data_IF_910539212849
#
_entry.id   IF_910539212849
#
_cell.length_a   1.000
_cell.length_b   1.000
_cell.length_c   1.000
_cell.angle_alpha   90.00
_cell.angle_beta   90.00
_cell.angle_gamma   90.00
#
_symmetry.space_group_name_H-M   'P 1'
#
loop_
_entity.id
_entity.type
_entity.pdbx_description
1 polymer ?
#
# COMPACT_ATOMS: atom_id res chain seq x y z
N UNK A 1 -13.42 20.71 -9.75
CA UNK A 1 -13.81 19.91 -10.02
C UNK A 1 -14.18 18.46 -9.13
N UNK A 2 -15.34 18.61 -8.55
CA UNK A 2 -15.34 17.73 -7.31
C UNK A 2 -15.37 16.53 -7.51
N UNK A 3 -15.58 16.25 -8.24
CA UNK A 3 -16.42 14.54 -8.23
C UNK A 3 -15.55 13.98 -7.83
N UNK A 4 -13.88 14.56 -7.81
CA UNK A 4 -12.80 13.47 -7.16
C UNK A 4 -13.18 13.17 -5.75
N UNK A 5 -13.56 14.28 -5.40
CA UNK A 5 -13.34 14.11 -3.93
C UNK A 5 -14.43 13.05 -3.79
N UNK A 6 -15.39 12.49 -4.14
CA UNK A 6 -16.67 12.02 -3.70
C UNK A 6 -16.53 11.11 -4.04
N UNK A 7 -15.62 10.83 -4.91
CA UNK A 7 -15.39 9.21 -5.48
C UNK A 7 -14.06 8.65 -4.62
N UNK A 8 -13.53 9.58 -3.86
CA UNK A 8 -12.37 9.19 -2.67
C UNK A 8 -12.93 7.83 -2.34
N UNK A 9 -13.79 7.92 -2.01
CA UNK A 9 -14.03 6.33 -0.82
C UNK A 9 -14.13 4.79 -1.96
N UNK A 10 -14.57 5.10 -2.93
CA UNK A 10 -13.80 3.37 -3.79
C UNK A 10 -13.29 3.85 -4.88
N UNK A 11 -13.20 5.32 -5.07
CA UNK A 11 -12.38 5.83 -6.49
C UNK A 11 -11.47 5.61 -6.94
N UNK A 12 -10.39 5.08 -5.89
CA UNK A 12 -8.80 4.99 -6.36
C UNK A 12 -9.47 3.04 -6.91
N UNK A 13 -9.64 2.31 -6.51
CA UNK A 13 -9.96 0.86 -6.60
C UNK A 13 -10.87 1.25 -8.32
N UNK A 14 -12.05 1.93 -8.22
CA UNK A 14 -12.63 2.29 -9.69
C UNK A 14 -12.41 2.85 -10.49
N UNK A 15 -10.70 3.98 -10.42
CA UNK A 15 -10.35 4.33 -11.09
C UNK A 15 -9.07 3.62 -12.13
N UNK A 16 -8.58 2.98 -11.17
CA UNK A 16 -7.52 2.18 -11.53
C UNK A 16 -8.28 0.72 -12.35
N UNK A 17 -9.36 0.08 -12.12
CA UNK A 17 -10.13 -0.86 -12.87
C UNK A 17 -10.16 -0.07 -14.36
N UNK A 18 -10.77 1.32 -13.97
CA UNK A 18 -10.53 1.61 -15.23
C UNK A 18 -9.39 2.18 -16.20
N UNK A 19 -8.63 2.46 -15.99
CA UNK A 19 -7.36 2.52 -16.43
C UNK A 19 -6.98 1.36 -17.09
N UNK A 20 -6.73 0.82 -16.10
CA UNK A 20 -5.92 -0.80 -17.18
C UNK A 20 -6.93 -1.69 -17.64
N UNK A 21 -8.65 -1.74 -17.70
CA UNK A 21 -9.82 -2.21 -17.95
C UNK A 21 -9.70 -3.95 -17.32
N UNK A 22 -9.98 -3.74 -16.01
CA UNK A 22 -9.76 -5.09 -15.39
C UNK A 22 -11.00 -4.82 -14.22
N UNK A 23 -11.71 -6.00 -14.20
CA UNK A 23 -12.59 -6.05 -13.27
C UNK A 23 -12.72 -5.56 -12.06
N UNK A 24 -13.39 -4.72 -11.52
CA UNK A 24 -12.98 -4.04 -10.23
C UNK A 24 -12.82 -5.35 -8.97
N UNK A 25 -13.90 -6.44 -8.96
CA UNK A 25 -13.54 -7.73 -8.08
C UNK A 25 -11.87 -7.85 -8.06
N UNK A 26 -11.15 -7.75 -9.31
CA UNK A 26 -10.08 -8.22 -9.37
C UNK A 26 -9.17 -7.06 -8.66
N UNK A 27 -9.59 -6.10 -8.84
CA UNK A 27 -8.83 -5.25 -8.52
C UNK A 27 -8.64 -4.98 -7.03
N UNK A 28 -9.88 -4.96 -6.62
CA UNK A 28 -10.44 -4.87 -5.00
C UNK A 28 -9.51 -5.77 -4.10
N UNK A 29 -9.54 -7.19 -4.74
CA UNK A 29 -8.58 -7.75 -4.19
C UNK A 29 -7.04 -7.65 -4.31
N UNK A 30 -6.30 -7.22 -4.60
CA UNK A 30 -4.83 -6.58 -4.92
C UNK A 30 -4.28 -5.55 -4.08
N UNK A 31 -3.33 -5.65 -3.53
CA UNK A 31 -2.60 -4.48 -2.61
C UNK A 31 -3.21 -3.12 -3.16
N UNK A 32 -3.03 -2.87 -2.58
CA UNK A 32 -2.99 -1.24 -2.97
C UNK A 32 -2.34 -0.22 -2.08
N UNK A 33 -1.46 0.38 -3.21
CA UNK A 33 0.15 1.40 -1.91
C UNK A 33 0.06 2.46 -2.16
N UNK A 34 -0.20 3.40 -1.39
CA UNK A 34 -0.23 4.77 -1.45
C UNK A 34 1.03 5.54 -1.04
N UNK A 35 1.78 6.42 -1.34
CA UNK A 35 2.82 7.30 -0.88
C UNK A 35 2.54 8.26 -0.33
N UNK A 36 3.41 9.34 0.66
CA UNK A 36 3.12 10.72 0.91
C UNK A 36 4.36 10.98 0.54
N UNK A 37 5.12 11.19 -0.73
CA UNK A 37 6.57 11.85 -1.01
C UNK A 37 7.29 10.41 -0.38
N UNK A 38 7.98 10.84 -0.02
CA UNK A 38 9.31 9.59 1.14
C UNK A 38 8.87 9.37 2.42
N UNK A 39 8.09 9.79 2.74
CA UNK A 39 7.98 9.63 4.42
C UNK A 39 6.72 9.29 5.02
N UNK A 40 6.01 8.59 4.42
CA UNK A 40 4.60 7.83 4.09
C UNK A 40 4.59 6.77 3.27
N UNK A 41 4.24 5.77 3.96
CA UNK A 41 3.36 4.57 2.59
C UNK A 41 1.97 4.19 3.58
N UNK A 42 1.35 4.04 2.42
CA UNK A 42 -0.31 3.90 3.13
C UNK A 42 -0.58 2.34 2.14
N UNK A 43 -0.77 1.30 3.02
CA UNK A 43 -0.96 -0.37 1.97
C UNK A 43 -2.55 -0.93 2.56
N UNK A 44 -3.00 -0.85 1.93
CA UNK A 44 -4.00 -1.73 1.85
C UNK A 44 -4.24 -3.70 1.58
N UNK A 45 -5.03 -4.33 1.93
CA UNK A 45 -5.32 -5.36 1.54
C UNK A 45 -3.71 -6.09 1.84
N UNK A 46 -3.24 -6.10 2.85
CA UNK A 46 -2.16 -6.94 3.67
C UNK A 46 -2.25 -8.01 4.45
N UNK A 47 -1.67 -9.04 4.22
CA UNK A 47 -1.86 -10.22 4.88
C UNK A 47 -1.32 -10.69 6.25
N UNK A 48 -0.44 -9.47 6.51
CA UNK A 48 0.73 -10.01 7.57
C UNK A 48 1.90 -9.28 7.41
N UNK A 49 2.96 -9.07 8.56
CA UNK A 49 3.64 -8.41 8.45
C UNK A 49 5.19 -9.61 8.90
N UNK A 50 6.11 -10.05 7.39
CA UNK A 50 6.96 -11.25 7.79
C UNK A 50 7.92 -10.52 8.50
N UNK A 51 8.50 -9.26 8.87
CA UNK A 51 9.55 -8.87 9.08
C UNK A 51 9.71 -7.53 9.68
N UNK A 52 10.00 -7.05 10.51
CA UNK A 52 10.12 -5.61 10.70
C UNK A 52 11.73 -5.09 11.38
N UNK A 53 11.89 -3.71 11.05
CA UNK A 53 13.30 -3.16 11.59
C UNK A 53 13.46 -1.72 10.88
N UNK A 54 14.40 -0.70 11.48
CA UNK A 54 13.92 0.48 11.55
C UNK A 54 14.34 0.72 9.96
N UNK A 55 14.99 -0.78 9.37
CA UNK A 55 16.21 -0.54 8.01
C UNK A 55 14.97 -1.29 6.84
N UNK A 56 14.40 -1.97 7.25
CA UNK A 56 13.17 -2.71 6.55
C UNK A 56 12.36 -3.44 6.89
N UNK A 57 11.24 -3.37 6.46
CA UNK A 57 9.83 -3.90 6.42
C UNK A 57 9.00 -4.26 5.30
N UNK A 58 9.00 -6.23 5.42
CA UNK A 58 8.29 -6.96 4.65
C UNK A 58 7.41 -7.43 5.20
N UNK A 59 6.17 -7.32 3.89
CA UNK A 59 5.15 -7.46 4.29
C UNK A 59 4.44 -8.13 3.06
N UNK A 60 3.85 -9.26 3.82
CA UNK A 60 3.05 -10.31 3.45
C UNK A 60 1.87 -9.48 2.59
N UNK A 61 1.17 -9.77 0.95
CA UNK A 61 -0.04 -9.59 0.29
C UNK A 61 -0.03 -10.20 -0.47
N UNK A 62 -1.10 -10.36 -0.90
CA UNK A 62 -1.74 -11.69 -2.28
C UNK A 62 -1.32 -11.23 -3.27
N UNK A 63 -0.37 -9.96 -3.59
CA UNK A 63 0.62 -9.95 -4.72
C UNK A 63 2.11 -10.20 -4.56
N UNK A 64 1.93 -10.27 -3.23
CA UNK A 64 3.71 -11.32 -3.10
C UNK A 64 3.95 -10.11 -2.06
N UNK A 65 5.32 -10.61 -1.82
CA UNK A 65 5.95 -9.75 -0.56
C UNK A 65 6.34 -8.67 -0.80
N UNK A 66 6.04 -7.46 -0.46
CA UNK A 66 6.30 -6.20 -0.42
C UNK A 66 7.01 -5.56 0.61
N UNK A 67 8.28 -5.31 0.08
CA UNK A 67 9.62 -4.93 0.72
C UNK A 67 9.95 -3.68 1.06
N UNK A 68 9.79 -2.64 2.13
CA UNK A 68 10.40 -1.42 1.94
C UNK A 68 11.22 -1.33 2.86
N UNK A 69 12.19 -0.42 1.78
CA UNK A 69 14.21 -0.34 3.09
C UNK A 69 13.91 1.60 2.94
N UNK A 70 14.59 2.01 4.35
CA UNK A 70 15.25 3.43 4.53
C UNK A 70 15.57 2.99 6.12
N UNK A 71 15.09 4.56 6.29
CA UNK A 71 15.42 4.47 7.71
C UNK A 71 14.77 4.89 9.04
N UNK A 72 14.82 4.93 10.16
CA UNK A 72 14.03 5.34 10.71
C UNK A 72 12.56 4.82 10.47
N UNK A 73 12.51 3.19 10.07
CA UNK A 73 11.37 3.50 9.25
C UNK A 73 10.56 2.65 10.70
N UNK A 74 9.18 3.07 11.10
CA UNK A 74 8.09 2.74 12.44
C UNK A 74 6.41 2.41 11.44
N UNK A 75 6.39 1.33 12.17
CA UNK A 75 4.84 0.87 11.84
C UNK A 75 4.22 2.31 12.57
N UNK A 76 3.37 2.83 11.82
CA UNK A 76 2.23 4.31 12.39
C UNK A 76 0.67 3.51 12.70
N UNK A 77 0.24 2.41 12.18
CA UNK A 77 -1.15 1.93 12.49
C UNK A 77 -1.09 0.79 11.57
N UNK A 78 -2.18 -0.03 12.23
CA UNK A 78 -2.24 -1.17 11.47
C UNK A 78 -3.81 -2.00 12.08
N UNK A 79 -4.64 -2.37 10.45
CA UNK A 79 -5.37 -3.10 11.04
C UNK A 79 -5.62 -4.43 10.07
N UNK A 80 -6.44 -5.29 10.16
CA UNK A 80 -6.06 -6.45 9.55
C UNK A 80 -6.07 -6.40 8.10
N UNK A 81 -6.89 -5.08 7.21
CA UNK A 81 -6.41 -4.67 6.60
C UNK A 81 -5.69 -3.97 5.69
N UNK A 82 -4.89 -2.82 7.04
CA UNK A 82 -5.18 -2.09 6.64
C UNK A 82 -3.64 -1.84 7.37
N UNK A 83 -2.31 -0.99 6.64
CA UNK A 83 -1.06 -0.61 7.23
C UNK A 83 -0.62 0.95 7.11
N UNK A 84 -0.32 1.62 8.03
CA UNK A 84 0.64 2.94 7.79
C UNK A 84 1.90 2.71 8.17
N UNK A 85 3.16 3.38 7.48
CA UNK A 85 4.72 2.97 7.18
C UNK A 85 4.55 4.67 7.38
N UNK A 86 5.92 4.84 8.54
CA UNK A 86 6.42 6.49 8.47
C UNK A 86 7.78 5.75 8.30
N UNK A 87 8.49 7.12 8.07
CA UNK A 87 10.29 7.39 8.01
C UNK A 87 10.54 7.44 7.20
N UNK A 88 11.90 7.31 6.57
CA UNK A 88 12.46 8.03 5.39
C UNK A 88 12.48 6.83 4.72
N UNK A 89 11.65 6.45 3.54
CA UNK A 89 11.60 5.63 2.60
C UNK A 89 12.94 5.44 1.77
N UNK A 90 13.20 4.71 1.80
CA UNK A 90 14.31 4.47 -0.12
C UNK A 90 14.25 4.12 -0.60
N UNK A 91 13.32 2.72 -0.50
CA UNK A 91 13.17 1.97 -1.87
C UNK A 91 11.75 1.02 -1.73
N UNK A 92 10.96 1.13 -2.48
CA UNK A 92 9.99 0.01 -2.25
C UNK A 92 9.74 -1.13 -3.42
N UNK A 93 9.97 -2.54 -3.43
CA UNK A 93 10.43 -3.46 -3.99
C UNK A 93 9.09 -4.94 -4.04
N UNK A 94 8.67 -5.27 -4.66
CA UNK A 94 8.33 -6.46 -4.46
C UNK A 94 9.09 -8.03 -5.42
N UNK A 95 9.23 -8.91 -4.19
CA UNK A 95 10.09 -9.62 -3.72
C UNK A 95 9.60 -10.94 -4.59
N UNK A 96 10.05 -11.65 -4.83
CA UNK A 96 9.35 -12.57 -5.80
C UNK A 96 10.49 -13.75 -5.58
#
# INVERSE_FOLDING_TARGET
>A
MDRNRKDRNGGVLDTVAELFDLPADLVAGLPHLEMVGSRQLYLEHHTGILSYSEEQIDVNTTGGVLRIRGEQLALMAMTAEELRIGGEIAAVEWVR
#
